data_IF_957607204255
#
_entry.id   IF_957607204255
#
_cell.length_a   1.000
_cell.length_b   1.000
_cell.length_c   1.000
_cell.angle_alpha   90.00
_cell.angle_beta   90.00
_cell.angle_gamma   90.00
#
_symmetry.space_group_name_H-M   'P 1'
#
loop_
_entity.id
_entity.type
_entity.pdbx_description
1 polymer ?
#
# COMPACT_ATOMS: atom_id res chain seq x y z
N UNK A 1 79.16 -26.98 35.89
CA UNK A 1 79.73 -26.82 34.93
C UNK A 1 79.82 -27.94 33.29
N UNK A 2 78.99 -26.71 32.71
CA UNK A 2 79.56 -27.75 30.89
C UNK A 2 78.53 -29.00 31.00
N UNK A 3 77.01 -28.41 30.55
CA UNK A 3 77.02 -28.86 28.79
C UNK A 3 76.12 -28.03 28.83
N UNK A 4 75.81 -26.32 28.74
CA UNK A 4 75.37 -25.26 28.46
C UNK A 4 75.94 -25.45 25.89
N UNK A 5 74.36 -24.83 25.74
CA UNK A 5 74.53 -24.81 24.18
C UNK A 5 73.93 -26.27 23.32
N UNK A 6 72.95 -26.57 23.25
CA UNK A 6 72.09 -26.64 22.18
C UNK A 6 70.60 -27.19 22.25
N UNK A 7 69.96 -26.25 21.63
CA UNK A 7 68.24 -26.22 21.31
C UNK A 7 67.53 -25.33 22.08
N UNK A 8 68.61 -24.07 22.26
CA UNK A 8 67.95 -22.87 21.91
C UNK A 8 67.94 -22.34 20.88
N UNK A 9 67.46 -22.89 20.10
CA UNK A 9 67.44 -23.05 18.28
C UNK A 9 65.92 -23.27 17.73
N UNK A 10 64.95 -23.15 18.47
CA UNK A 10 63.20 -23.64 18.03
C UNK A 10 62.35 -22.51 18.38
N UNK A 11 62.55 -21.31 18.56
CA UNK A 11 62.11 -20.52 18.84
C UNK A 11 61.76 -19.16 17.73
N UNK A 12 61.56 -19.81 17.19
CA UNK A 12 61.05 -19.04 15.82
C UNK A 12 59.43 -19.51 15.21
N UNK A 13 58.70 -18.58 16.08
CA UNK A 13 57.60 -18.75 14.42
C UNK A 13 57.51 -18.22 13.62
N UNK A 14 57.96 -19.63 13.07
CA UNK A 14 57.96 -19.47 11.34
C UNK A 14 56.61 -18.66 10.77
N UNK A 15 56.61 -18.15 9.50
CA UNK A 15 55.30 -17.43 9.45
C UNK A 15 54.48 -18.50 9.04
N UNK A 16 53.57 -18.79 9.50
CA UNK A 16 52.41 -20.07 9.24
C UNK A 16 51.78 -19.80 7.81
N UNK A 17 51.98 -20.97 6.48
CA UNK A 17 51.87 -21.10 5.28
C UNK A 17 49.85 -20.54 5.35
N UNK A 18 49.98 -18.88 4.93
CA UNK A 18 48.69 -18.61 4.89
C UNK A 18 47.65 -19.43 3.67
N UNK A 19 47.99 -20.65 3.14
CA UNK A 19 47.85 -20.98 1.93
C UNK A 19 46.26 -22.41 1.77
N UNK A 20 45.67 -21.92 2.97
CA UNK A 20 44.26 -23.00 3.15
C UNK A 20 43.47 -22.04 3.43
N UNK A 21 43.55 -20.21 3.53
CA UNK A 21 42.16 -20.12 4.25
C UNK A 21 41.44 -18.82 3.37
N UNK A 22 41.20 -19.08 2.13
CA UNK A 22 40.61 -18.10 1.26
C UNK A 22 39.40 -18.82 1.08
N UNK A 23 38.89 -20.02 0.85
CA UNK A 23 38.03 -20.70 0.60
C UNK A 23 37.20 -21.39 1.74
N UNK A 24 37.93 -21.43 2.81
CA UNK A 24 37.51 -21.57 4.38
C UNK A 24 36.96 -19.99 5.13
N UNK A 25 38.12 -19.21 5.02
CA UNK A 25 37.20 -17.99 5.01
C UNK A 25 36.23 -16.97 4.57
N UNK A 26 36.09 -17.54 3.10
CA UNK A 26 34.94 -17.15 2.40
C UNK A 26 33.92 -18.11 3.30
N UNK A 27 33.52 -19.16 3.72
CA UNK A 27 32.71 -20.06 3.87
C UNK A 27 32.33 -19.44 5.35
N UNK A 28 33.12 -19.20 6.38
CA UNK A 28 33.06 -18.67 7.54
C UNK A 28 32.31 -17.67 7.33
N UNK A 29 32.45 -16.35 6.29
CA UNK A 29 31.93 -15.02 5.87
C UNK A 29 30.68 -15.29 5.46
N UNK A 30 29.89 -16.56 4.82
CA UNK A 30 29.30 -16.60 4.24
C UNK A 30 27.70 -17.06 5.41
N UNK A 31 28.61 -17.90 6.42
CA UNK A 31 27.56 -18.60 7.79
C UNK A 31 27.72 -17.68 8.43
N UNK A 32 28.80 -16.31 8.52
CA UNK A 32 28.50 -15.48 9.94
C UNK A 32 26.88 -14.16 9.10
N UNK A 33 27.23 -14.14 7.84
CA UNK A 33 26.03 -13.60 7.34
C UNK A 33 24.58 -13.74 6.91
N UNK A 34 24.57 -15.32 7.39
CA UNK A 34 23.69 -16.00 7.27
C UNK A 34 23.11 -16.10 8.33
N UNK A 35 24.04 -16.17 9.57
CA UNK A 35 23.41 -16.25 11.07
C UNK A 35 22.54 -14.48 11.82
N UNK A 36 23.41 -13.45 11.00
CA UNK A 36 23.26 -11.39 10.78
C UNK A 36 21.83 -11.67 10.37
N UNK A 37 21.66 -12.51 8.90
CA UNK A 37 20.54 -12.35 8.41
C UNK A 37 19.04 -13.30 9.20
N UNK A 38 19.41 -14.30 9.77
CA UNK A 38 18.49 -14.84 10.14
C UNK A 38 17.93 -13.97 11.80
N UNK A 39 18.89 -13.57 12.03
CA UNK A 39 18.57 -12.97 13.56
C UNK A 39 17.63 -11.80 13.24
N UNK A 40 18.34 -11.12 12.28
CA UNK A 40 17.38 -9.85 11.22
C UNK A 40 15.93 -10.08 10.99
N UNK A 41 15.67 -11.32 10.56
CA UNK A 41 14.39 -12.12 10.31
C UNK A 41 13.77 -12.28 11.57
N UNK A 42 14.67 -12.52 12.32
CA UNK A 42 13.75 -12.91 14.09
C UNK A 42 13.36 -11.46 14.99
N UNK A 43 13.46 -10.35 14.89
CA UNK A 43 13.66 -8.88 15.15
C UNK A 43 12.82 -8.84 14.29
N UNK A 44 12.75 -8.57 13.11
CA UNK A 44 12.03 -7.70 12.63
C UNK A 44 10.83 -8.46 11.84
N UNK A 45 10.50 -9.99 11.69
CA UNK A 45 9.49 -10.44 11.29
C UNK A 45 7.98 -10.60 11.99
N UNK A 46 8.19 -10.26 13.17
CA UNK A 46 6.91 -9.96 13.96
C UNK A 46 6.53 -8.82 13.81
N UNK A 47 7.06 -7.54 13.65
CA UNK A 47 6.96 -5.69 13.37
C UNK A 47 6.17 -6.02 11.79
N UNK A 48 7.30 -6.57 10.96
CA UNK A 48 6.61 -6.67 9.64
C UNK A 48 4.87 -7.76 9.14
N UNK A 49 5.10 -8.78 10.02
CA UNK A 49 3.61 -9.21 10.45
C UNK A 49 2.47 -8.50 10.64
N UNK A 50 2.60 -7.89 11.89
CA UNK A 50 2.09 -6.80 12.33
C UNK A 50 1.64 -5.62 11.13
N UNK A 51 2.42 -5.21 10.64
CA UNK A 51 2.18 -4.11 9.69
C UNK A 51 1.51 -5.20 8.33
N UNK A 52 1.65 -6.01 8.08
CA UNK A 52 1.10 -6.85 7.17
C UNK A 52 -0.79 -6.80 7.64
N UNK A 53 -0.87 -7.50 9.20
CA UNK A 53 -2.24 -7.49 9.01
C UNK A 53 -3.13 -6.43 9.37
N UNK A 54 -2.35 -5.17 9.76
CA UNK A 54 -2.97 -4.04 10.54
C UNK A 54 -3.34 -3.21 8.59
N UNK A 55 -2.44 -3.48 7.52
CA UNK A 55 -2.46 -3.01 6.22
C UNK A 55 -3.24 -4.17 5.50
N UNK A 56 -3.66 -5.18 5.67
CA UNK A 56 -4.85 -5.82 5.31
C UNK A 56 -5.92 -5.67 5.82
N UNK A 57 -6.00 -5.57 6.81
CA UNK A 57 -7.41 -5.24 7.90
C UNK A 57 -7.95 -3.99 6.93
N UNK A 58 -7.63 -2.67 7.07
CA UNK A 58 -7.37 -1.45 6.15
C UNK A 58 -7.77 -1.55 4.73
N UNK A 59 -7.31 -2.69 3.95
CA UNK A 59 -7.64 -2.77 2.37
C UNK A 59 -8.92 -3.40 2.88
N UNK A 60 -9.24 -4.60 3.66
CA UNK A 60 -10.39 -5.02 3.58
C UNK A 60 -11.63 -4.24 3.90
N UNK A 61 -11.26 -3.19 4.81
CA UNK A 61 -12.38 -2.21 4.75
C UNK A 61 -12.50 -1.23 3.98
N UNK A 62 -11.70 -1.54 2.96
CA UNK A 62 -11.51 -0.26 1.27
C UNK A 62 -12.00 -1.45 0.54
N UNK A 63 -11.78 -2.34 0.83
CA UNK A 63 -12.34 -3.43 -0.90
C UNK A 63 -13.61 -3.45 -1.46
N UNK A 64 -14.62 -2.65 -0.54
CA UNK A 64 -16.43 -2.71 -0.97
C UNK A 64 -16.01 -1.68 -1.79
N UNK A 65 -15.46 -0.28 -1.68
CA UNK A 65 -15.47 0.80 -1.88
C UNK A 65 -14.95 0.57 -3.11
N UNK A 66 -13.48 0.26 -3.63
CA UNK A 66 -12.65 -0.15 -4.42
C UNK A 66 -13.46 -1.11 -5.70
N UNK A 67 -14.09 -1.83 -5.19
CA UNK A 67 -14.78 -2.75 -5.97
C UNK A 67 -16.11 -1.64 -7.19
N UNK A 68 -16.82 -1.00 -5.99
CA UNK A 68 -17.67 -0.02 -6.52
C UNK A 68 -16.99 0.75 -7.73
N UNK A 69 -15.84 1.35 -7.23
CA UNK A 69 -15.08 2.46 -8.22
C UNK A 69 -14.72 1.69 -9.14
N UNK A 70 -13.90 0.54 -9.44
CA UNK A 70 -13.57 -0.44 -10.32
C UNK A 70 -15.38 -0.50 -11.51
N UNK A 71 -16.23 -0.71 -10.75
CA UNK A 71 -18.05 -0.77 -11.79
C UNK A 71 -17.84 0.88 -12.36
N UNK A 72 -17.87 1.22 -11.40
CA UNK A 72 -17.91 3.21 -12.82
C UNK A 72 -17.04 3.63 -13.36
N UNK A 73 -15.61 3.02 -13.23
CA UNK A 73 -14.60 3.45 -13.81
C UNK A 73 -14.47 2.59 -15.36
N UNK A 74 -15.61 1.18 -15.51
CA UNK A 74 -16.01 0.26 -16.41
C UNK A 74 -16.98 0.79 -17.56
N UNK A 75 -18.13 1.97 -16.83
CA UNK A 75 -18.95 2.67 -16.87
C UNK A 75 -18.50 3.84 -17.53
N UNK A 76 -17.31 4.63 -17.31
CA UNK A 76 -16.39 5.42 -17.99
C UNK A 76 -16.98 5.71 -19.73
N UNK A 77 -16.67 4.20 -19.93
CA UNK A 77 -16.63 3.96 -21.84
C UNK A 77 -18.17 3.93 -22.40
N UNK A 78 -19.43 4.27 -21.62
CA UNK A 78 -20.69 4.78 -22.12
C UNK A 78 -20.77 5.94 -22.32
N UNK A 79 -20.15 6.78 -22.02
CA UNK A 79 -20.09 8.35 -21.88
C UNK A 79 -19.58 8.81 -23.67
N UNK A 80 -19.72 9.84 -23.89
CA UNK A 80 -19.42 10.61 -24.83
C UNK A 80 -17.96 11.71 -23.65
N UNK A 81 -17.72 12.25 -25.02
CA UNK A 81 -16.35 12.65 -24.61
C UNK A 81 -17.03 14.46 -23.97
N UNK A 82 -16.37 14.82 -22.93
CA UNK A 82 -16.37 16.06 -22.49
C UNK A 82 -16.60 17.78 -23.07
N UNK A 83 -17.90 17.48 -23.33
CA UNK A 83 -18.42 19.34 -23.78
C UNK A 83 -18.39 20.20 -23.60
N UNK A 84 -17.85 21.09 -23.41
CA UNK A 84 -17.71 22.51 -22.82
C UNK A 84 -18.66 23.32 -23.24
N UNK A 85 -19.40 23.96 -22.37
CA UNK A 85 -20.74 24.81 -22.49
C UNK A 85 -20.07 26.48 -22.50
N UNK A 86 -21.18 27.52 -22.71
CA UNK A 86 -21.28 28.50 -23.10
C UNK A 86 -20.61 29.33 -21.38
N UNK A 87 -21.31 28.55 -20.71
CA UNK A 87 -20.93 29.19 -19.01
C UNK A 87 -19.86 28.63 -18.08
N UNK A 88 -18.89 28.13 -19.13
CA UNK A 88 -17.58 26.84 -18.66
C UNK A 88 -17.91 25.79 -18.06
N UNK A 89 -18.93 25.67 -17.78
CA UNK A 89 -19.52 24.29 -17.50
C UNK A 89 -19.17 22.99 -18.13
N UNK A 90 -18.59 21.54 -17.89
CA UNK A 90 -18.60 20.54 -18.58
C UNK A 90 -19.72 19.39 -18.60
N UNK A 91 -20.02 19.15 -19.85
CA UNK A 91 -21.36 18.15 -19.77
C UNK A 91 -20.87 16.68 -20.11
N UNK A 92 -21.15 15.63 -20.15
CA UNK A 92 -20.32 14.46 -20.04
C UNK A 92 -21.74 13.84 -20.38
N UNK A 93 -22.33 13.39 -21.80
CA UNK A 93 -23.43 12.96 -22.04
C UNK A 93 -23.50 11.48 -22.15
N UNK A 94 -24.27 10.57 -21.90
CA UNK A 94 -24.39 9.08 -21.67
C UNK A 94 -24.99 8.59 -23.12
N UNK A 95 -24.14 7.52 -24.01
CA UNK A 95 -24.20 7.24 -25.14
C UNK A 95 -25.44 6.51 -25.33
N UNK A 96 -26.21 6.85 -26.20
CA UNK A 96 -28.12 6.66 -26.28
C UNK A 96 -27.82 5.23 -26.72
N UNK A 97 -26.90 4.34 -26.92
CA UNK A 97 -26.82 2.67 -27.07
C UNK A 97 -26.51 2.12 -25.50
N UNK A 98 -25.38 3.04 -24.78
CA UNK A 98 -25.30 2.17 -23.60
C UNK A 98 -26.26 1.90 -22.54
N UNK A 99 -26.49 0.62 -21.76
CA UNK A 99 -26.56 -0.52 -21.03
C UNK A 99 -27.13 0.41 -20.18
N UNK A 100 -28.38 0.67 -19.01
CA UNK A 100 -28.81 1.41 -18.08
C UNK A 100 -27.58 1.43 -16.77
N UNK A 101 -27.37 2.88 -16.60
CA UNK A 101 -26.14 2.74 -15.28
C UNK A 101 -26.01 2.03 -14.64
N UNK A 102 -24.90 1.73 -13.80
CA UNK A 102 -25.01 0.51 -13.00
C UNK A 102 -25.30 1.37 -11.02
N UNK A 103 -25.93 0.28 -11.02
CA UNK A 103 -26.55 0.83 -9.45
C UNK A 103 -24.69 1.75 -8.67
N UNK A 104 -25.07 2.67 -8.04
CA UNK A 104 -24.38 2.76 -6.99
C UNK A 104 -24.52 2.09 -6.12
N UNK A 105 -23.03 1.73 -5.41
CA UNK A 105 -23.11 0.61 -4.12
C UNK A 105 -23.16 1.70 -2.91
N UNK A 106 -23.65 0.54 -2.12
CA UNK A 106 -24.22 1.48 -0.96
C UNK A 106 -22.90 2.33 -0.17
N UNK A 107 -21.91 1.60 -0.48
CA UNK A 107 -20.33 2.52 -0.13
C UNK A 107 -20.14 3.61 -0.66
N UNK A 108 -20.68 4.20 -1.36
CA UNK A 108 -20.48 5.46 -2.53
C UNK A 108 -22.16 6.20 -2.61
N UNK A 109 -22.77 5.77 -1.57
CA UNK A 109 -24.10 6.59 -1.59
C UNK A 109 -24.24 7.13 -0.48
N UNK A 110 -23.90 8.71 -0.41
CA UNK A 110 -23.94 9.93 0.58
C UNK A 110 -25.00 9.10 1.28
N UNK A 111 -24.73 9.31 2.85
CA UNK A 111 -25.88 9.23 4.04
C UNK A 111 -26.64 10.12 3.90
N UNK A 112 -27.56 10.63 2.82
CA UNK A 112 -28.53 11.70 2.35
C UNK A 112 -29.30 11.44 1.49
N UNK A 113 -29.19 10.55 0.92
CA UNK A 113 -30.61 9.87 0.00
C UNK A 113 -31.72 10.08 1.07
N UNK A 114 -31.49 10.19 2.19
CA UNK A 114 -32.43 10.26 3.77
C UNK A 114 -32.70 11.76 3.80
N UNK A 115 -32.12 12.82 2.95
CA UNK A 115 -32.31 14.44 3.01
C UNK A 115 -33.73 14.47 3.34
N UNK A 116 -33.63 15.15 5.03
CA UNK A 116 -34.89 15.80 5.42
C UNK A 116 -35.01 16.76 4.81
N UNK A 117 -36.55 16.32 4.32
CA UNK A 117 -37.71 17.12 3.52
C UNK A 117 -37.29 18.75 3.45
N UNK A 118 -37.16 19.74 2.42
CA UNK A 118 -36.84 20.84 2.76
C UNK A 118 -37.55 21.60 3.31
N UNK A 119 -37.25 22.18 4.77
CA UNK A 119 -37.84 22.73 5.95
C UNK A 119 -39.15 23.17 5.20
N UNK A 120 -40.13 22.84 5.51
CA UNK A 120 -41.35 23.31 4.79
C UNK A 120 -41.49 25.35 5.48
N UNK A 121 -41.37 25.82 4.70
CA UNK A 121 -41.01 26.66 4.93
C UNK A 121 -42.75 27.10 5.53
N UNK A 122 -42.59 28.09 6.42
CA UNK A 122 -44.14 28.65 6.98
C UNK A 122 -44.45 29.41 5.84
N UNK A 123 -45.23 28.60 4.82
CA UNK A 123 -46.12 30.01 3.78
C UNK A 123 -47.39 30.75 4.89
N UNK A 124 -46.90 31.81 4.90
CA UNK A 124 -47.27 33.15 5.33
C UNK A 124 -48.41 33.25 4.63
N UNK A 125 -49.87 33.02 5.09
CA UNK A 125 -51.00 33.07 4.42
C UNK A 125 -51.15 34.58 4.08
N UNK A 126 -50.63 35.64 4.39
CA UNK A 126 -50.76 37.00 3.96
C UNK A 126 -49.74 37.21 2.74
N UNK A 127 -48.67 36.51 2.50
CA UNK A 127 -47.66 37.07 1.29
C UNK A 127 -48.61 36.32 -0.28
N UNK A 128 -48.56 37.19 -0.83
CA UNK A 128 -48.50 37.06 -1.95
C UNK A 128 -47.78 36.11 -2.62
N UNK A 129 -48.57 34.89 -3.06
CA UNK A 129 -47.96 33.92 -3.67
C UNK A 129 -47.61 34.78 -5.30
N UNK A 130 -46.12 34.61 -5.45
CA UNK A 130 -45.28 34.74 -6.66
C UNK A 130 -45.72 33.84 -8.15
N UNK A 131 -46.33 34.02 -8.90
CA UNK A 131 -46.76 33.09 -9.43
C UNK A 131 -45.43 32.95 -10.27
N UNK A 132 -44.50 31.82 -10.39
CA UNK A 132 -43.47 31.43 -11.25
C UNK A 132 -43.91 31.18 -12.82
#
# INVERSE_FOLDING_TARGET
MRRLLILVLLAMPGPAPAQTGTEDGLGLVERGLGIIAENLWKELGPDLNRLGQDMGGALAELAPMLEDLAVLVDDLGNYDPPERLENGDVLIRRKAAAPPPPPLGESLREPDDAAPAPPRVPVDPDQPEIPL
#
